data_IF_378986147359
#
_entry.id   IF_378986147359
#
_cell.length_a   1.000
_cell.length_b   1.000
_cell.length_c   1.000
_cell.angle_alpha   90.00
_cell.angle_beta   90.00
_cell.angle_gamma   90.00
#
_symmetry.space_group_name_H-M   'P 1'
#
loop_
_entity.id
_entity.type
_entity.pdbx_description
1 polymer ?
#
# COMPACT_ATOMS: atom_id res chain seq x y z
N UNK A 1 29.34 6.54 12.04
CA UNK A 1 28.26 6.86 12.15
C UNK A 1 27.57 5.36 11.22
N UNK A 2 26.46 5.25 12.13
CA UNK A 2 25.43 4.06 11.90
C UNK A 2 24.65 4.53 11.34
N UNK A 3 24.81 3.65 9.57
CA UNK A 3 23.75 3.95 8.57
C UNK A 3 22.17 4.13 8.95
N UNK A 4 21.87 5.13 8.44
CA UNK A 4 20.14 5.25 9.18
C UNK A 4 19.37 5.12 7.89
N UNK A 5 18.39 4.42 7.55
CA UNK A 5 16.99 4.01 6.54
C UNK A 5 16.71 4.41 6.55
N UNK A 6 15.92 4.78 5.22
CA UNK A 6 14.20 4.74 5.39
C UNK A 6 13.83 4.46 3.81
N UNK A 7 12.72 3.92 4.01
CA UNK A 7 11.94 3.45 2.29
C UNK A 7 10.94 3.31 3.01
N UNK A 8 10.05 3.35 1.67
CA UNK A 8 8.52 3.60 1.74
C UNK A 8 8.35 2.66 0.50
N UNK A 9 7.51 1.71 0.71
CA UNK A 9 6.80 1.15 -0.56
C UNK A 9 5.12 0.78 -0.44
N UNK A 10 4.51 1.18 -1.36
CA UNK A 10 3.13 1.23 -1.70
C UNK A 10 2.84 0.45 -1.95
N UNK A 11 1.47 -0.71 -1.44
CA UNK A 11 0.76 -1.69 -2.18
C UNK A 11 -0.28 -1.80 -2.10
N UNK A 12 -1.35 -2.61 -2.97
CA UNK A 12 -2.62 -2.92 -3.18
C UNK A 12 -3.11 -3.92 -2.29
N UNK A 13 -4.03 -4.72 -1.04
CA UNK A 13 -4.67 -5.43 -0.69
C UNK A 13 -5.60 -6.20 -1.72
N UNK A 14 -5.35 -6.55 -2.46
CA UNK A 14 -6.52 -7.32 -3.70
C UNK A 14 -7.10 -8.79 -2.79
N UNK A 15 -6.70 -9.19 -1.91
CA UNK A 15 -7.07 -9.98 -0.92
C UNK A 15 -8.20 -9.36 0.07
N UNK A 16 -8.56 -8.32 0.35
CA UNK A 16 -9.51 -7.60 1.04
C UNK A 16 -10.06 -6.61 0.14
N UNK A 17 -10.41 -6.75 -0.66
CA UNK A 17 -11.70 -5.60 -1.33
C UNK A 17 -12.75 -5.19 -0.82
N UNK A 18 -12.59 -3.71 -0.68
CA UNK A 18 -13.51 -2.90 -0.17
C UNK A 18 -15.20 -3.55 -0.66
N UNK A 19 -16.31 -3.03 -0.31
CA UNK A 19 -17.67 -2.94 -0.85
C UNK A 19 -17.71 -2.65 -1.84
N UNK A 20 -17.18 -1.95 -2.80
CA UNK A 20 -17.49 -1.20 -4.02
C UNK A 20 -16.20 -1.76 -4.77
N UNK A 21 -15.64 -3.03 -4.38
CA UNK A 21 -15.09 -3.92 -5.22
C UNK A 21 -13.69 -3.21 -5.07
N UNK A 22 -13.14 -2.18 -4.86
CA UNK A 22 -12.10 -1.44 -5.08
C UNK A 22 -10.76 -1.79 -4.04
N UNK A 23 -9.56 -2.30 -4.44
CA UNK A 23 -8.24 -3.20 -3.72
C UNK A 23 -8.30 -1.73 -2.46
N UNK A 24 -7.93 -1.96 -1.30
CA UNK A 24 -7.63 -0.75 -0.78
C UNK A 24 -6.22 -0.80 -0.67
N UNK A 25 -5.45 0.30 -0.88
CA UNK A 25 -3.96 0.75 -0.79
C UNK A 25 -3.39 1.22 0.44
N UNK A 26 -2.14 0.75 0.82
CA UNK A 26 -1.50 0.46 2.13
C UNK A 26 -0.05 1.28 1.54
N UNK A 27 0.24 1.62 2.77
CA UNK A 27 2.03 2.11 3.03
C UNK A 27 2.77 1.26 3.84
N UNK A 28 3.84 1.20 3.28
CA UNK A 28 4.50 0.65 4.56
C UNK A 28 6.20 1.22 4.32
N UNK A 29 6.31 1.96 5.80
CA UNK A 29 7.03 2.67 5.75
C UNK A 29 8.15 1.61 6.96
N UNK A 30 9.77 1.99 6.22
CA UNK A 30 10.22 1.59 7.19
C UNK A 30 11.41 2.35 7.57
N UNK A 31 11.74 2.02 8.67
CA UNK A 31 13.11 3.04 9.46
C UNK A 31 14.34 2.45 10.05
N UNK A 32 15.09 2.19 9.75
CA UNK A 32 16.21 1.37 10.05
C UNK A 32 16.07 -0.32 10.69
N UNK A 33 15.20 -0.43 9.79
CA UNK A 33 14.55 -1.86 9.84
C UNK A 33 13.28 -2.30 10.81
N UNK A 34 12.73 -0.76 11.66
CA UNK A 34 11.38 -1.48 12.14
C UNK A 34 10.61 -0.60 10.79
N UNK A 35 9.50 -1.59 11.24
CA UNK A 35 8.53 -1.83 9.96
C UNK A 35 6.77 -1.15 10.30
N UNK A 36 6.18 -0.54 9.84
CA UNK A 36 5.02 -0.10 9.90
C UNK A 36 4.04 0.14 8.59
N UNK A 37 2.76 -0.44 8.89
CA UNK A 37 1.94 -0.48 7.84
C UNK A 37 1.08 0.21 8.21
N UNK A 38 0.51 1.01 7.00
CA UNK A 38 -0.15 2.10 7.52
C UNK A 38 -1.31 2.16 6.73
N UNK A 39 -2.96 2.51 6.55
CA UNK A 39 -3.80 2.28 5.38
C UNK A 39 -4.06 3.96 4.97
N UNK A 40 -3.61 4.28 3.92
CA UNK A 40 -4.06 5.58 3.41
C UNK A 40 -5.51 5.82 3.37
N UNK A 41 -6.77 5.23 3.27
CA UNK A 41 -7.67 5.23 2.95
C UNK A 41 -8.15 5.73 1.58
N UNK A 42 -7.42 5.12 0.72
CA UNK A 42 -7.04 5.02 -0.76
C UNK A 42 -7.94 3.51 -1.26
N UNK A 43 -8.33 3.43 -2.62
CA UNK A 43 -8.80 2.19 -2.92
C UNK A 43 -8.23 2.71 -4.46
N UNK A 44 -7.96 1.80 -5.50
CA UNK A 44 -8.05 1.72 -6.94
C UNK A 44 -8.98 0.30 -7.14
N UNK A 45 -9.24 0.22 -8.68
CA UNK A 45 -9.84 -0.26 -9.12
C UNK A 45 -8.59 -2.05 -9.68
N UNK A 46 -9.43 -2.39 -9.21
CA UNK A 46 -8.60 -4.18 -9.54
C UNK A 46 -8.36 -4.21 -10.76
N UNK A 47 -9.91 -3.74 -11.91
CA UNK A 47 -9.40 -3.86 -13.40
C UNK A 47 -8.74 -2.73 -14.09
N UNK A 48 -7.26 -3.40 -14.74
CA UNK A 48 -6.25 -2.67 -15.15
C UNK A 48 -6.81 -2.43 -16.67
N UNK A 49 -7.40 -3.20 -16.77
CA UNK A 49 -7.91 -3.81 -18.22
C UNK A 49 -9.46 -4.07 -19.30
N UNK A 50 -10.08 -2.96 -18.19
CA UNK A 50 -11.46 -2.50 -19.12
C UNK A 50 -10.92 -0.94 -19.39
N UNK A 51 -10.79 -0.37 -20.73
CA UNK A 51 -10.81 0.58 -21.75
C UNK A 51 -12.39 0.81 -21.24
N UNK A 52 -12.70 2.11 -20.21
CA UNK A 52 -13.81 2.92 -20.53
C UNK A 52 -13.72 3.88 -21.31
#
# INVERSE_FOLDING_TARGET
MARKSFSVLFFIKKAKLLKNGEAPVCMRITVNGCMVDISIKRSCSVNYNTPT
#
